data_IF_735711861611
#
_entry.id   IF_735711861611
#
_cell.length_a   1.000
_cell.length_b   1.000
_cell.length_c   1.000
_cell.angle_alpha   90.00
_cell.angle_beta   90.00
_cell.angle_gamma   90.00
#
_symmetry.space_group_name_H-M   'P 1'
#
loop_
_entity.id
_entity.type
_entity.pdbx_description
1 polymer ?
#
# COMPACT_ATOMS: atom_id res chain seq x y z
N UNK A 1 -22.27 37.89 -23.06
CA UNK A 1 -20.88 37.31 -22.11
C UNK A 1 -21.69 37.11 -20.68
N UNK A 2 -22.15 35.78 -20.32
CA UNK A 2 -22.51 35.65 -19.14
C UNK A 2 -21.49 34.87 -18.47
N UNK A 3 -20.64 35.68 -17.57
CA UNK A 3 -19.60 35.13 -16.66
C UNK A 3 -20.54 34.22 -15.64
N UNK A 4 -19.88 32.53 -15.76
CA UNK A 4 -20.42 31.34 -15.01
C UNK A 4 -19.14 31.81 -14.31
N UNK A 5 -19.65 32.54 -12.95
CA UNK A 5 -18.60 32.50 -11.67
C UNK A 5 -18.34 30.55 -10.93
N UNK A 6 -17.85 29.85 -11.80
CA UNK A 6 -17.49 28.55 -10.53
C UNK A 6 -17.14 28.61 -9.43
N UNK A 7 -17.95 29.18 -8.28
CA UNK A 7 -17.89 29.23 -6.85
C UNK A 7 -18.54 27.83 -6.59
N UNK A 8 -17.51 26.33 -6.67
CA UNK A 8 -17.77 24.98 -5.96
C UNK A 8 -16.78 25.35 -4.99
N UNK A 9 -17.24 26.21 -3.78
CA UNK A 9 -17.15 25.75 -2.68
C UNK A 9 -16.82 24.76 -2.12
N UNK A 10 -15.44 24.29 -2.01
CA UNK A 10 -15.06 23.16 -1.50
C UNK A 10 -15.33 22.90 0.04
N UNK A 11 -15.82 22.29 0.35
CA UNK A 11 -16.56 21.63 1.42
C UNK A 11 -14.96 21.37 2.05
N UNK A 12 -14.70 21.75 3.66
CA UNK A 12 -13.34 21.17 3.81
C UNK A 12 -13.58 19.94 4.19
N UNK A 13 -12.55 19.31 3.97
CA UNK A 13 -12.52 17.75 4.88
C UNK A 13 -12.27 17.75 6.41
N UNK A 14 -13.26 16.53 6.19
CA UNK A 14 -13.69 16.36 7.51
C UNK A 14 -12.71 16.23 8.81
N UNK A 15 -12.39 16.39 9.95
CA UNK A 15 -11.70 16.06 10.90
C UNK A 15 -11.49 15.14 12.00
N UNK A 16 -13.04 14.86 12.30
CA UNK A 16 -13.10 14.20 12.96
C UNK A 16 -14.31 13.13 13.15
N UNK A 17 -13.80 12.17 13.44
CA UNK A 17 -15.02 10.67 13.04
C UNK A 17 -16.65 11.24 13.77
N UNK A 18 -17.21 10.82 12.53
CA UNK A 18 -19.04 11.01 12.85
C UNK A 18 -19.75 9.52 12.96
N UNK A 19 -20.58 9.20 13.17
CA UNK A 19 -20.57 7.45 12.94
C UNK A 19 -21.89 7.70 11.33
N UNK A 20 -22.42 9.05 11.26
CA UNK A 20 -22.61 8.96 9.58
C UNK A 20 -21.39 8.42 8.81
N UNK A 21 -20.06 9.33 8.60
CA UNK A 21 -18.85 8.86 8.01
C UNK A 21 -18.65 7.68 8.33
N UNK A 22 -18.26 6.93 9.29
CA UNK A 22 -18.05 5.80 9.47
C UNK A 22 -19.02 4.88 8.83
N UNK A 23 -19.77 4.84 8.67
CA UNK A 23 -21.00 3.93 7.99
C UNK A 23 -20.95 4.30 6.50
N UNK A 24 -20.80 5.59 6.15
CA UNK A 24 -20.41 5.36 4.93
C UNK A 24 -18.96 4.55 4.40
N UNK A 25 -18.23 4.97 5.17
CA UNK A 25 -16.82 4.36 5.19
C UNK A 25 -16.72 2.88 4.78
N UNK A 26 -17.72 1.92 5.81
CA UNK A 26 -18.00 0.53 6.05
C UNK A 26 -19.07 -0.12 4.61
N UNK A 27 -20.23 1.02 4.14
CA UNK A 27 -20.75 0.72 3.31
C UNK A 27 -19.73 0.66 1.85
N UNK A 28 -18.45 1.63 1.85
CA UNK A 28 -17.66 1.73 0.55
C UNK A 28 -16.74 0.61 0.50
N UNK A 29 -16.58 0.09 1.32
CA UNK A 29 -15.60 -1.35 1.94
C UNK A 29 -16.20 -2.23 1.22
N UNK A 30 -17.72 -2.70 2.03
CA UNK A 30 -18.57 -3.45 1.37
C UNK A 30 -18.54 -3.54 0.03
N UNK A 31 -19.35 -2.31 -0.51
CA UNK A 31 -19.45 -2.53 -1.86
C UNK A 31 -17.89 -3.01 -3.05
N UNK A 32 -16.85 -2.23 -2.23
CA UNK A 32 -15.69 -3.03 -3.08
C UNK A 32 -15.34 -4.05 -2.82
N UNK A 33 -15.58 -4.99 -1.84
CA UNK A 33 -15.48 -6.21 -1.34
C UNK A 33 -16.19 -6.94 -2.23
N UNK A 34 -17.55 -6.64 -2.37
CA UNK A 34 -18.74 -7.11 -3.47
C UNK A 34 -18.29 -7.10 -4.81
N UNK A 35 -17.76 -5.78 -4.95
CA UNK A 35 -17.19 -5.83 -6.30
C UNK A 35 -16.12 -6.62 -6.74
N UNK A 36 -14.84 -6.85 -6.39
CA UNK A 36 -13.89 -7.97 -6.35
C UNK A 36 -14.32 -9.57 -6.17
N UNK A 37 -15.50 -9.79 -5.25
CA UNK A 37 -16.42 -10.66 -4.94
C UNK A 37 -17.20 -11.65 -6.42
N UNK A 38 -17.61 -10.80 -7.08
CA UNK A 38 -18.20 -11.19 -8.56
C UNK A 38 -17.46 -11.12 -9.91
N UNK A 39 -16.25 -11.49 -9.51
CA UNK A 39 -15.18 -11.46 -10.51
C UNK A 39 -14.34 -12.74 -10.01
N UNK A 40 -14.83 -13.34 -9.28
CA UNK A 40 -13.95 -14.67 -8.65
C UNK A 40 -14.97 -16.08 -9.35
N UNK A 41 -14.39 -16.74 -9.77
CA UNK A 41 -14.71 -17.97 -10.08
C UNK A 41 -15.20 -18.89 -9.12
N UNK A 42 -16.31 -20.03 -9.10
CA UNK A 42 -16.30 -20.76 -8.05
C UNK A 42 -15.20 -21.64 -7.64
N UNK A 43 -14.16 -21.85 -8.60
CA UNK A 43 -12.99 -22.34 -8.74
C UNK A 43 -11.63 -21.79 -7.55
N UNK A 44 -12.21 -20.14 -7.42
CA UNK A 44 -11.14 -19.41 -6.84
C UNK A 44 -10.47 -18.43 -7.95
N UNK A 45 -10.68 -19.10 -9.55
CA UNK A 45 -9.85 -17.77 -10.61
C UNK A 45 -10.26 -16.61 -10.54
N UNK A 46 -9.39 -15.81 -10.23
CA UNK A 46 -10.20 -14.54 -10.27
C UNK A 46 -10.42 -13.94 -11.92
N UNK A 47 -10.90 -12.92 -11.90
CA UNK A 47 -10.82 -12.84 -13.75
C UNK A 47 -9.60 -11.92 -14.46
N UNK A 48 -9.27 -12.63 -15.52
CA UNK A 48 -8.40 -12.37 -16.04
C UNK A 48 -6.97 -12.76 -16.00
N UNK A 49 -7.26 -13.60 -14.66
CA UNK A 49 -5.58 -14.64 -14.29
C UNK A 49 -4.87 -15.03 -15.52
N UNK A 50 -5.54 -15.26 -16.85
CA UNK A 50 -4.97 -15.78 -17.86
C UNK A 50 -4.13 -14.76 -18.43
N UNK A 51 -4.14 -13.70 -18.52
CA UNK A 51 -3.77 -12.57 -18.99
C UNK A 51 -2.71 -11.81 -18.35
N UNK A 52 -3.42 -11.44 -17.17
CA UNK A 52 -1.85 -11.09 -15.93
C UNK A 52 -2.30 -11.00 -15.02
N UNK A 53 -1.05 -10.99 -13.83
CA UNK A 53 -1.12 -11.04 -12.41
C UNK A 53 -1.38 -9.82 -12.02
N UNK A 54 -3.03 -9.23 -12.15
CA UNK A 54 -3.82 -8.32 -11.52
C UNK A 54 -4.39 -8.50 -10.36
N UNK A 55 -4.25 -9.66 -9.62
CA UNK A 55 -5.06 -10.29 -8.50
C UNK A 55 -4.44 -10.18 -7.40
N UNK A 56 -2.99 -10.18 -7.86
CA UNK A 56 -2.15 -10.65 -6.10
C UNK A 56 -2.40 -9.73 -4.58
N UNK A 57 -3.04 -8.69 -5.11
CA UNK A 57 -3.71 -8.08 -3.95
C UNK A 57 -4.92 -8.06 -2.72
N UNK A 58 -5.60 -9.00 -3.81
CA UNK A 58 -7.50 -9.40 -3.44
C UNK A 58 -6.96 -10.22 -2.40
N UNK A 59 -6.55 -11.03 -2.38
CA UNK A 59 -6.55 -12.14 -1.19
C UNK A 59 -6.46 -11.48 0.08
N UNK A 60 -5.32 -10.62 0.17
CA UNK A 60 -5.26 -9.89 1.24
C UNK A 60 -6.55 -8.79 1.53
N UNK A 61 -6.80 -7.93 0.54
CA UNK A 61 -7.72 -6.99 0.60
C UNK A 61 -9.24 -8.08 1.09
N UNK A 62 -9.20 -8.76 0.61
CA UNK A 62 -10.74 -9.87 1.04
C UNK A 62 -10.42 -10.34 2.72
N UNK A 63 -9.87 -10.45 2.69
CA UNK A 63 -9.35 -11.02 4.17
C UNK A 63 -9.27 -9.91 5.07
N UNK A 64 -9.18 -8.48 4.83
CA UNK A 64 -9.12 -7.65 5.98
C UNK A 64 -10.58 -6.89 5.80
N UNK A 65 -10.83 -7.07 4.46
CA UNK A 65 -12.86 -6.81 4.37
C UNK A 65 -13.75 -7.76 4.40
N UNK A 66 -13.33 -8.49 5.18
CA UNK A 66 -14.49 -9.36 5.78
C UNK A 66 -14.98 -10.39 4.61
N UNK A 67 -14.29 -10.81 4.17
CA UNK A 67 -14.49 -11.95 3.27
C UNK A 67 -13.39 -13.24 3.22
N UNK A 68 -13.30 -13.65 4.09
CA UNK A 68 -12.15 -14.43 3.91
C UNK A 68 -12.19 -16.43 3.44
N UNK A 69 -13.46 -16.44 3.17
CA UNK A 69 -13.84 -17.39 2.60
C UNK A 69 -13.34 -17.41 0.78
N UNK A 70 -13.74 -15.95 0.47
CA UNK A 70 -13.39 -15.65 -1.23
C UNK A 70 -12.01 -15.64 -1.11
N UNK A 71 -11.55 -14.46 -0.16
CA UNK A 71 -9.71 -15.05 -0.26
C UNK A 71 -9.27 -16.50 -0.54
N UNK A 72 -9.70 -17.74 0.70
CA UNK A 72 -9.47 -19.06 0.71
C UNK A 72 -9.66 -19.65 -0.51
N UNK A 73 -10.40 -19.16 -1.35
CA UNK A 73 -10.96 -19.96 -2.80
C UNK A 73 -9.92 -19.86 -3.61
N UNK A 74 -9.62 -18.00 -3.87
CA UNK A 74 -8.35 -17.88 -4.45
C UNK A 74 -6.95 -17.72 -4.19
N UNK A 75 -7.18 -18.24 -2.97
CA UNK A 75 -5.34 -18.64 -2.69
C UNK A 75 -5.17 -20.10 -2.81
N UNK A 76 -6.08 -21.00 -3.06
CA UNK A 76 -6.35 -22.51 -3.29
C UNK A 76 -6.22 -22.50 -4.80
N UNK A 77 -6.61 -21.59 -5.35
CA UNK A 77 -6.77 -21.60 -7.03
C UNK A 77 -5.46 -21.48 -7.11
N UNK A 78 -4.47 -20.00 -6.29
CA UNK A 78 -3.19 -19.73 -6.48
C UNK A 78 -2.37 -20.82 -6.82
N UNK A 79 -2.41 -21.80 -5.52
CA UNK A 79 -1.72 -22.51 -5.10
C UNK A 79 -1.13 -23.72 -5.88
N UNK A 80 -2.44 -24.05 -6.66
CA UNK A 80 -2.65 -25.00 -7.92
C UNK A 80 -2.38 -24.20 -9.16
N UNK A 81 -2.52 -22.97 -9.51
CA UNK A 81 -1.76 -22.80 -11.18
C UNK A 81 -1.10 -21.58 -11.10
N UNK A 82 -0.63 -20.94 -10.19
CA UNK A 82 -0.02 -19.81 -10.02
C UNK A 82 1.77 -19.69 -9.45
N UNK A 83 1.52 -20.59 -8.39
CA UNK A 83 2.23 -20.95 -7.42
C UNK A 83 3.40 -22.60 -7.75
N UNK A 84 4.69 -22.04 -7.68
CA UNK A 84 5.67 -22.97 -7.24
C UNK A 84 5.65 -23.82 -6.12
N UNK A 85 5.84 -24.83 -5.85
CA UNK A 85 5.96 -25.63 -4.98
C UNK A 85 6.63 -24.74 -3.75
N UNK A 86 7.44 -23.78 -4.06
CA UNK A 86 9.01 -23.22 -3.54
C UNK A 86 8.32 -21.74 -3.07
N UNK A 87 7.09 -21.85 -3.29
CA UNK A 87 6.40 -20.41 -3.29
C UNK A 87 6.78 -18.97 -3.77
N UNK A 88 7.31 -19.00 -5.22
CA UNK A 88 7.57 -18.40 -6.20
C UNK A 88 6.09 -18.46 -6.87
N UNK A 89 6.12 -17.06 -8.11
CA UNK A 89 5.31 -16.94 -9.08
C UNK A 89 5.84 -18.31 -9.99
N UNK A 90 5.13 -19.00 -10.39
CA UNK A 90 5.31 -19.52 -11.88
C UNK A 90 5.32 -18.35 -13.00
N UNK A 91 6.44 -19.06 -14.01
CA UNK A 91 6.47 -18.34 -15.27
C UNK A 91 5.16 -17.90 -16.12
N UNK A 92 4.92 -16.80 -17.07
CA UNK A 92 3.65 -16.31 -17.71
C UNK A 92 3.20 -15.15 -17.30
N UNK A 93 1.61 -15.32 -17.50
CA UNK A 93 0.77 -14.50 -16.71
C UNK A 93 0.87 -14.05 -15.01
N UNK A 94 1.57 -14.78 -14.47
CA UNK A 94 1.47 -15.06 -12.78
C UNK A 94 2.68 -14.32 -12.38
N UNK A 95 3.77 -14.14 -13.48
CA UNK A 95 5.13 -13.63 -12.81
C UNK A 95 5.19 -11.73 -12.95
N UNK A 96 5.98 -11.53 -12.23
CA UNK A 96 6.37 -10.38 -12.10
C UNK A 96 6.87 -9.11 -13.36
N UNK A 97 5.97 -8.35 -14.08
CA UNK A 97 6.51 -7.32 -15.15
C UNK A 97 7.86 -6.78 -15.48
N UNK A 98 8.18 -7.24 -16.85
CA UNK A 98 9.36 -7.09 -17.39
C UNK A 98 10.72 -7.20 -16.26
N UNK A 99 10.65 -8.46 -15.85
CA UNK A 99 11.68 -8.86 -15.03
C UNK A 99 11.98 -7.82 -13.91
N UNK A 100 10.89 -7.64 -13.37
CA UNK A 100 11.03 -6.68 -11.90
C UNK A 100 11.20 -7.78 -11.13
N UNK A 101 11.23 -7.65 -9.43
CA UNK A 101 11.57 -8.06 -8.90
C UNK A 101 9.90 -8.74 -7.94
N UNK A 102 9.64 -10.23 -7.88
CA UNK A 102 8.48 -10.18 -7.39
C UNK A 102 7.80 -9.96 -6.11
N UNK A 103 8.39 -8.96 -4.87
CA UNK A 103 8.08 -8.79 -3.90
C UNK A 103 6.67 -8.19 -3.66
N UNK A 104 6.53 -6.84 -4.97
CA UNK A 104 5.51 -6.43 -4.72
C UNK A 104 4.37 -7.63 -4.86
N UNK A 105 4.50 -8.44 -5.43
CA UNK A 105 3.23 -9.34 -6.08
C UNK A 105 2.90 -10.46 -4.68
N UNK A 106 4.17 -11.04 -4.67
CA UNK A 106 4.05 -12.25 -3.68
C UNK A 106 4.25 -11.37 -2.18
N UNK A 107 4.32 -10.72 -1.39
CA UNK A 107 4.08 -10.28 -0.09
C UNK A 107 2.65 -10.39 0.41
N UNK A 108 1.63 -9.65 -0.60
CA UNK A 108 0.42 -9.49 -0.49
C UNK A 108 -0.23 -11.28 -0.02
N UNK A 109 0.20 -12.13 -0.94
CA UNK A 109 -0.31 -13.51 -1.20
C UNK A 109 0.28 -14.18 0.38
N UNK A 110 1.73 -13.89 0.82
CA UNK A 110 2.21 -14.48 2.16
C UNK A 110 1.37 -13.86 3.12
N UNK A 111 0.93 -12.75 3.44
CA UNK A 111 0.41 -12.05 4.16
C UNK A 111 -1.41 -12.70 4.19
N UNK A 112 -2.14 -12.99 2.94
CA UNK A 112 -3.24 -13.57 3.45
C UNK A 112 -3.28 -15.12 3.49
N UNK A 113 -1.88 -15.68 3.00
CA UNK A 113 -1.62 -17.31 3.61
C UNK A 113 -1.85 -17.24 4.92
N UNK A 114 -1.39 -16.54 5.60
CA UNK A 114 -0.99 -16.71 6.86
C UNK A 114 -2.67 -15.95 8.03
N UNK A 115 -2.71 -15.07 7.15
CA UNK A 115 -4.06 -14.45 7.98
C UNK A 115 -5.16 -15.76 7.66
N UNK A 116 -4.95 -16.66 6.60
CA UNK A 116 -5.78 -17.79 6.39
C UNK A 116 -5.56 -19.02 6.62
N UNK A 117 -4.37 -19.05 7.78
CA UNK A 117 -4.37 -20.40 8.57
C UNK A 117 -2.97 -21.42 7.35
N UNK A 118 -2.87 -21.06 6.01
CA UNK A 118 -1.94 -21.44 5.36
C UNK A 118 -0.57 -21.23 5.57
N UNK A 119 0.08 -21.49 6.35
CA UNK A 119 1.36 -21.52 7.43
C UNK A 119 2.58 -21.93 6.52
N UNK A 120 2.47 -23.08 5.68
CA UNK A 120 3.03 -23.85 4.96
C UNK A 120 3.12 -23.20 3.55
N UNK A 121 2.41 -22.75 2.71
CA UNK A 121 2.10 -21.63 1.97
C UNK A 121 3.20 -19.88 2.18
N UNK A 122 2.88 -19.51 3.17
CA UNK A 122 3.07 -18.50 3.99
C UNK A 122 4.86 -18.34 3.85
N UNK A 123 4.98 -19.77 4.38
CA UNK A 123 6.60 -19.92 4.82
C UNK A 123 7.32 -20.03 3.64
N UNK A 124 6.81 -20.36 2.77
CA UNK A 124 7.65 -20.97 1.13
C UNK A 124 7.53 -19.67 0.28
N UNK A 125 6.44 -19.08 0.43
CA UNK A 125 6.62 -17.67 -0.35
C UNK A 125 7.57 -16.78 0.73
N UNK A 126 7.16 -16.69 2.02
CA UNK A 126 8.42 -16.15 2.57
C UNK A 126 10.08 -16.29 2.54
N UNK A 127 10.14 -17.62 2.53
CA UNK A 127 11.40 -17.99 1.96
C UNK A 127 11.75 -17.42 0.84
N UNK A 128 10.86 -17.42 0.04
CA UNK A 128 11.29 -16.84 -1.56
C UNK A 128 11.55 -15.36 -1.26
N UNK A 129 10.59 -14.90 -1.15
CA UNK A 129 10.80 -13.83 -0.74
C UNK A 129 12.09 -12.90 0.15
N UNK A 130 12.89 -13.73 0.81
CA UNK A 130 14.15 -12.93 1.44
C UNK A 130 14.96 -13.43 0.70
N UNK A 131 15.51 -14.00 -1.03
CA UNK A 131 16.25 -13.98 -1.57
C UNK A 131 16.30 -12.78 -2.50
N UNK A 132 15.37 -11.59 -2.12
CA UNK A 132 15.27 -10.46 -3.64
C UNK A 132 15.47 -9.26 -1.76
N UNK A 133 16.08 -9.19 -0.68
CA UNK A 133 16.48 -8.57 0.20
C UNK A 133 17.96 -8.28 -0.06
N UNK A 134 18.08 -7.49 -0.15
CA UNK A 134 20.03 -7.01 -0.26
C UNK A 134 20.50 -7.13 1.52
N UNK A 135 21.73 -7.96 1.14
CA UNK A 135 21.94 -8.54 3.15
C UNK A 135 22.64 -7.47 3.42
N UNK A 136 23.35 -6.36 2.89
CA UNK A 136 23.96 -5.30 3.59
C UNK A 136 23.45 -4.06 3.78
N UNK A 137 22.43 -4.13 2.90
CA UNK A 137 21.51 -2.71 3.31
C UNK A 137 20.61 -2.93 3.79
N UNK A 138 19.46 -4.09 4.03
CA UNK A 138 18.49 -4.57 4.52
C UNK A 138 17.09 -4.17 3.22
N UNK A 139 17.19 -3.45 2.04
CA UNK A 139 16.30 -3.16 1.46
C UNK A 139 16.15 -3.98 0.31
N UNK A 140 14.71 -3.99 -0.10
CA UNK A 140 14.34 -4.77 -1.48
C UNK A 140 14.88 -4.48 -2.47
N UNK A 141 15.24 -5.66 -3.68
CA UNK A 141 16.24 -5.25 -5.22
C UNK A 141 14.47 -4.79 -6.11
N UNK A 142 14.78 -4.17 -7.00
CA UNK A 142 14.05 -3.55 -7.58
C UNK A 142 13.76 -4.49 -8.94
N UNK A 143 14.96 -5.65 -9.19
CA UNK A 143 14.88 -6.21 -10.16
C UNK A 143 14.60 -8.08 -9.62
N UNK A 144 14.20 -9.17 -10.63
CA UNK A 144 14.69 -10.21 -10.11
C UNK A 144 15.98 -11.19 -10.62
N UNK A 145 16.57 -10.04 -11.77
CA UNK A 145 18.04 -10.03 -11.85
C UNK A 145 18.74 -9.21 -11.18
N UNK A 146 18.97 -8.91 -10.09
CA UNK A 146 19.63 -7.84 -9.37
C UNK A 146 21.07 -7.51 -9.44
N UNK A 147 21.67 -8.76 -10.15
CA UNK A 147 23.09 -8.23 -11.02
C UNK A 147 22.85 -7.20 -11.74
N UNK A 148 22.30 -7.24 -12.74
CA UNK A 148 21.86 -6.24 -13.73
C UNK A 148 21.78 -4.72 -13.19
N UNK A 149 20.98 -4.75 -12.23
CA UNK A 149 21.01 -3.43 -11.54
C UNK A 149 20.56 -3.64 -9.85
N UNK A 150 21.63 -3.37 -8.92
CA UNK A 150 21.01 -3.75 -7.60
C UNK A 150 20.30 -2.83 -6.96
N UNK A 151 19.07 -1.91 -7.53
CA UNK A 151 18.44 -0.92 -7.07
C UNK A 151 17.45 -1.20 -6.21
N UNK A 152 17.71 -0.50 -4.97
CA UNK A 152 16.30 -0.53 -4.00
C UNK A 152 15.39 0.41 -3.92
N UNK A 153 14.51 0.33 -3.49
CA UNK A 153 13.42 1.47 -3.67
C UNK A 153 12.43 1.04 -2.24
N UNK A 154 11.77 2.00 -2.14
CA UNK A 154 11.36 2.36 -0.95
C UNK A 154 10.19 1.56 -0.55
N UNK A 155 9.29 1.60 -1.45
CA UNK A 155 8.22 0.88 -1.66
C UNK A 155 7.76 -0.56 -1.90
N UNK A 156 8.82 -1.42 -2.45
CA UNK A 156 9.35 -3.03 -2.88
C UNK A 156 9.76 -3.35 -1.11
N UNK A 157 10.20 -2.42 -0.85
CA UNK A 157 11.48 -2.72 0.44
C UNK A 157 10.64 -2.26 1.93
N UNK A 158 9.41 -1.23 2.19
CA UNK A 158 8.55 -1.88 2.93
C UNK A 158 7.39 -2.44 2.56
N UNK A 159 7.51 -2.92 1.41
CA UNK A 159 6.19 -4.10 1.21
C UNK A 159 6.68 -5.81 1.52
N UNK A 160 7.68 -5.92 1.13
CA UNK A 160 8.64 -6.93 1.55
C UNK A 160 8.63 -6.92 3.52
N UNK A 161 8.78 -5.74 4.06
CA UNK A 161 9.01 -5.88 5.76
C UNK A 161 7.28 -5.92 6.34
N UNK A 162 6.22 -5.58 5.30
CA UNK A 162 4.82 -6.38 5.94
C UNK A 162 4.74 -7.90 5.86
N UNK A 163 5.34 -8.62 4.89
CA UNK A 163 5.14 -10.16 4.99
C UNK A 163 6.27 -10.42 6.04
N UNK A 164 7.42 -9.86 6.25
CA UNK A 164 7.94 -10.30 7.43
C UNK A 164 7.35 -10.00 8.69
N UNK A 165 7.30 -9.03 8.78
CA UNK A 165 6.42 -8.75 10.27
C UNK A 165 5.23 -9.82 10.49
N UNK A 166 4.47 -10.03 9.38
CA UNK A 166 3.73 -11.15 9.78
C UNK A 166 3.45 -12.16 10.10
N UNK A 167 4.99 -12.88 9.32
CA UNK A 167 5.55 -14.23 10.09
C UNK A 167 6.52 -14.39 10.94
N UNK A 168 6.72 -13.36 11.47
CA UNK A 168 7.97 -13.13 12.27
C UNK A 168 9.06 -13.21 11.91
N UNK A 169 9.76 -13.38 10.89
CA UNK A 169 10.94 -13.09 9.92
C UNK A 169 11.45 -11.12 10.55
N UNK A 170 12.08 -11.28 12.00
CA UNK A 170 12.76 -10.59 12.65
C UNK A 170 14.04 -9.87 12.07
N UNK A 171 14.71 -10.78 11.00
CA UNK A 171 16.18 -10.08 10.28
C UNK A 171 15.41 -9.74 9.30
N UNK A 172 14.30 -9.67 8.08
CA UNK A 172 14.28 -9.20 7.38
C UNK A 172 13.94 -7.84 7.92
N UNK A 173 12.54 -7.53 9.03
CA UNK A 173 12.40 -6.54 9.55
C UNK A 173 13.05 -5.69 9.65
N UNK A 174 14.14 -6.25 10.34
CA UNK A 174 15.25 -4.63 10.90
C UNK A 174 16.41 -4.60 10.36
N UNK A 175 16.39 -5.38 8.94
CA UNK A 175 16.72 -5.00 7.68
C UNK A 175 15.87 -3.92 6.71
N UNK A 176 14.81 -3.83 6.93
CA UNK A 176 13.95 -2.70 6.42
C UNK A 176 13.50 -1.57 7.18
N UNK A 177 13.27 -1.94 8.42
CA UNK A 177 13.86 -0.83 9.42
C UNK A 177 15.09 0.05 9.01
N UNK A 178 16.40 -0.47 8.93
CA UNK A 178 17.35 0.14 8.87
C UNK A 178 18.03 0.64 7.50
N UNK A 179 17.28 0.16 6.45
CA UNK A 179 17.25 0.71 5.45
C UNK A 179 16.36 2.18 5.02
N UNK A 180 15.02 2.05 5.33
CA UNK A 180 13.96 3.45 5.85
C UNK A 180 14.39 4.16 6.03
N UNK A 181 15.15 4.17 7.84
CA UNK A 181 16.26 4.73 8.40
C UNK A 181 17.17 5.63 7.53
N UNK A 182 17.91 4.77 6.87
CA UNK A 182 19.11 5.55 6.24
C UNK A 182 18.68 5.95 5.08
N UNK A 183 17.69 5.63 4.00
CA UNK A 183 16.91 6.24 2.84
C UNK A 183 16.59 7.58 3.52
N UNK A 184 16.18 7.96 4.70
CA UNK A 184 15.42 9.43 4.83
C UNK A 184 16.62 9.97 5.23
N UNK A 185 17.77 9.51 6.47
CA UNK A 185 18.49 10.53 6.82
C UNK A 185 19.82 10.79 6.12
N UNK A 186 19.27 10.29 4.56
CA UNK A 186 20.66 10.92 3.49
C UNK A 186 20.01 12.09 2.43
N UNK A 187 18.71 12.22 2.71
CA UNK A 187 18.13 12.70 1.45
C UNK A 187 18.65 14.27 1.60
N UNK A 188 18.92 15.22 0.78
CA UNK A 188 19.31 16.33 0.40
C UNK A 188 18.65 17.33 0.12
N UNK A 189 17.54 17.41 0.33
CA UNK A 189 16.17 18.37 -0.06
C UNK A 189 14.40 18.16 0.96
N UNK A 190 14.66 17.93 1.64
CA UNK A 190 13.74 17.75 2.36
C UNK A 190 13.43 19.05 3.19
N UNK A 191 12.21 19.55 3.69
CA UNK A 191 10.91 18.58 3.30
C UNK A 191 10.57 18.29 1.87
N UNK A 192 11.01 19.28 1.41
CA UNK A 192 10.34 19.44 -0.34
C UNK A 192 10.90 18.20 -1.41
N UNK A 193 11.23 17.40 -1.22
CA UNK A 193 11.85 15.98 -2.30
C UNK A 193 12.23 14.86 -1.61
N UNK A 194 11.57 13.72 -1.46
CA UNK A 194 12.27 12.40 -1.57
C UNK A 194 12.43 11.71 -2.28
N UNK A 195 14.01 11.67 -2.59
CA UNK A 195 14.33 10.29 -3.57
C UNK A 195 14.64 9.40 -2.53
N UNK A 196 13.31 8.12 -3.64
CA UNK A 196 13.04 7.17 -3.21
C UNK A 196 13.75 5.45 -3.49
N UNK A 197 15.24 5.85 -3.70
CA UNK A 197 15.64 4.73 -4.38
C UNK A 197 17.37 4.64 -4.19
N UNK A 198 17.94 4.06 -3.60
CA UNK A 198 19.36 3.76 -3.77
C UNK A 198 20.04 2.13 -4.20
N UNK A 199 21.44 2.68 -4.23
CA UNK A 199 22.10 1.12 -4.67
C UNK A 199 23.18 1.38 -3.62
N UNK A 200 23.20 0.23 -3.32
CA UNK A 200 23.96 0.04 -1.61
C UNK A 200 23.61 1.31 -0.97
N UNK A 201 25.05 1.45 -0.45
CA UNK A 201 25.35 3.00 0.38
C UNK A 201 24.78 4.35 -0.31
N UNK A 202 24.50 4.14 -1.74
CA UNK A 202 24.30 5.61 -2.36
C UNK A 202 22.68 6.15 -2.72
N UNK A 203 22.68 6.78 -2.13
CA UNK A 203 21.52 7.35 -2.51
C UNK A 203 21.17 7.39 -4.44
N UNK A 204 20.35 7.24 -5.18
CA UNK A 204 19.91 7.62 -6.46
C UNK A 204 18.82 8.97 -6.47
N UNK A 205 20.24 10.55 -6.83
CA UNK A 205 19.84 11.39 -6.88
C UNK A 205 19.85 11.89 -8.45
N UNK A 206 20.38 11.18 -9.12
CA UNK A 206 20.16 11.71 -10.33
C UNK A 206 19.66 10.16 -11.31
N UNK A 207 19.17 10.50 -12.38
CA UNK A 207 18.03 9.66 -13.08
C UNK A 207 17.64 10.31 -14.08
N UNK A 208 17.26 9.82 -15.39
CA UNK A 208 16.53 9.92 -16.62
C UNK A 208 14.98 10.56 -16.48
N UNK A 209 14.52 11.26 -17.24
CA UNK A 209 13.28 12.15 -16.65
C UNK A 209 12.59 11.45 -16.72
N UNK A 210 12.19 10.17 -17.66
CA UNK A 210 11.27 9.77 -17.97
C UNK A 210 11.48 8.18 -16.75
N UNK A 211 12.17 8.25 -16.05
CA UNK A 211 12.14 7.56 -14.63
C UNK A 211 11.69 8.01 -13.48
N UNK A 212 11.49 9.62 -13.20
CA UNK A 212 11.83 10.69 -12.14
C UNK A 212 10.15 10.23 -11.37
N UNK A 213 9.53 9.78 -12.00
CA UNK A 213 8.05 9.29 -11.39
C UNK A 213 8.38 8.01 -10.36
N UNK A 214 9.29 7.60 -10.36
CA UNK A 214 9.36 6.43 -9.67
C UNK A 214 10.82 6.36 -8.45
N UNK A 215 11.28 7.79 -8.95
CA UNK A 215 12.84 7.79 -8.15
C UNK A 215 12.40 9.09 -7.32
N UNK A 216 11.73 10.01 -7.45
CA UNK A 216 11.60 11.09 -6.76
C UNK A 216 10.28 11.85 -6.33
N UNK A 217 9.85 12.16 -5.41
CA UNK A 217 8.36 12.46 -5.26
C UNK A 217 8.61 13.86 -4.36
N UNK A 218 8.22 15.14 -5.60
CA UNK A 218 8.43 16.74 -5.17
C UNK A 218 6.88 17.25 -4.53
N UNK A 219 7.08 17.19 -3.44
CA UNK A 219 5.98 17.33 -2.30
C UNK A 219 5.21 18.80 -2.61
N UNK A 220 5.65 19.81 -3.80
CA UNK A 220 5.65 20.87 -4.06
C UNK A 220 4.60 20.88 -5.67
N UNK A 221 4.95 19.78 -6.32
CA UNK A 221 4.24 19.60 -7.97
C UNK A 221 3.28 18.47 -7.43
N UNK A 222 2.34 18.48 -8.19
CA UNK A 222 0.95 17.90 -8.37
C UNK A 222 1.54 16.54 -8.99
N UNK A 223 0.84 15.17 -8.84
CA UNK A 223 1.05 14.10 -9.37
C UNK A 223 2.30 13.73 -9.63
N UNK A 224 2.71 13.74 -8.14
CA UNK A 224 3.58 12.69 -7.58
C UNK A 224 3.67 11.38 -7.27
N UNK A 225 4.53 10.72 -7.00
CA UNK A 225 4.12 8.60 -6.14
C UNK A 225 4.29 9.17 -4.60
N UNK A 226 2.94 9.65 -4.59
CA UNK A 226 2.78 9.85 -2.81
C UNK A 226 2.59 9.73 -1.94
N UNK A 227 3.01 7.38 -2.59
CA UNK A 227 2.41 6.53 -1.45
C UNK A 227 3.79 5.99 -1.01
N UNK A 228 4.98 6.53 -1.32
CA UNK A 228 6.40 6.29 -0.33
C UNK A 228 6.16 6.98 1.07
N UNK A 229 5.87 7.90 1.28
CA UNK A 229 6.00 7.61 2.53
C UNK A 229 4.99 7.21 3.52
N UNK A 230 3.71 7.15 2.44
CA UNK A 230 2.94 6.31 3.40
C UNK A 230 3.07 4.87 3.84
N UNK A 231 3.16 4.20 3.06
CA UNK A 231 3.28 2.80 3.31
C UNK A 231 5.37 2.61 3.78
N UNK A 232 6.17 3.50 3.84
CA UNK A 232 7.19 3.78 4.64
C UNK A 232 6.56 3.59 6.75
N UNK A 233 5.74 4.72 6.73
CA UNK A 233 4.67 4.61 7.87
C UNK A 233 4.17 3.97 8.06
N UNK A 234 3.16 2.97 7.12
CA UNK A 234 2.79 1.54 7.71
C UNK A 234 3.54 0.22 8.42
N UNK A 235 3.88 -0.20 7.76
CA UNK A 235 5.78 -0.42 7.98
C UNK A 235 6.11 -0.04 9.32
N UNK A 236 6.27 0.86 9.66
CA UNK A 236 6.90 1.53 10.59
C UNK A 236 6.48 1.45 12.02
N UNK A 237 4.57 1.80 11.90
CA UNK A 237 3.67 1.39 12.55
C UNK A 237 3.83 -0.04 13.57
N UNK A 238 3.81 -1.14 12.42
CA UNK A 238 3.92 -2.24 12.66
C UNK A 238 5.29 -3.07 13.42
N UNK A 239 6.34 -2.39 12.39
CA UNK A 239 7.63 -2.81 13.29
C UNK A 239 7.72 -2.35 15.28
N UNK A 240 7.66 -1.02 14.98
CA UNK A 240 7.04 -0.56 16.08
C UNK A 240 6.13 -1.66 17.71
N UNK A 241 5.02 -1.66 16.83
CA UNK A 241 4.47 -2.54 17.35
C UNK A 241 4.52 -4.02 17.94
N UNK A 242 5.82 -4.56 17.48
CA UNK A 242 6.54 -5.85 17.20
C UNK A 242 7.42 -5.54 18.42
N UNK A 243 8.35 -4.50 18.27
CA UNK A 243 9.61 -4.47 18.72
C UNK A 243 9.60 -3.61 20.43
N UNK A 244 8.04 -2.80 20.24
CA UNK A 244 8.26 -1.36 21.41
C UNK A 244 9.73 -0.26 20.81
N UNK A 245 9.96 -0.32 19.78
CA UNK A 245 10.70 0.55 19.41
C UNK A 245 10.08 1.36 19.00
N UNK A 246 10.26 2.80 19.96
CA UNK A 246 9.72 3.94 20.01
C UNK A 246 10.46 4.61 18.44
N UNK A 247 11.77 4.91 18.31
CA UNK A 247 12.41 5.61 17.26
C UNK A 247 11.75 4.94 16.08
N UNK A 248 11.08 3.89 16.06
CA UNK A 248 10.16 3.55 14.39
C UNK A 248 9.12 4.32 14.46
N UNK A 249 8.49 4.58 15.09
CA UNK A 249 7.40 5.86 15.77
C UNK A 249 7.89 7.33 15.01
N UNK A 250 9.16 7.19 15.73
CA UNK A 250 9.43 8.70 15.39
C UNK A 250 9.60 8.68 13.93
N UNK A 251 10.23 7.92 13.40
CA UNK A 251 10.61 7.73 11.80
C UNK A 251 9.40 7.77 11.02
N UNK A 252 8.08 6.70 11.27
CA UNK A 252 7.32 7.35 10.60
C UNK A 252 6.27 8.45 10.72
N UNK A 253 6.26 9.11 11.82
CA UNK A 253 5.98 10.27 11.80
C UNK A 253 6.85 11.73 10.72
N UNK A 254 8.03 11.11 10.85
CA UNK A 254 9.12 12.25 9.79
C UNK A 254 8.65 11.98 8.84
N UNK A 255 8.18 10.61 8.11
CA UNK A 255 8.19 9.91 7.01
C UNK A 255 6.74 10.99 6.47
N UNK A 256 5.49 11.14 7.01
CA UNK A 256 3.78 11.44 6.82
C UNK A 256 3.98 12.74 6.99
N UNK A 257 4.97 13.43 7.96
CA UNK A 257 5.03 14.89 7.68
C UNK A 257 5.34 15.66 6.65
N UNK A 258 6.33 14.61 5.79
CA UNK A 258 6.57 15.15 4.23
C UNK A 258 5.46 15.45 3.25
N UNK A 259 4.36 14.52 3.45
CA UNK A 259 2.85 14.67 2.82
C UNK A 259 1.78 15.66 3.68
N UNK A 260 2.01 15.87 4.65
CA UNK A 260 1.17 16.32 5.65
C UNK A 260 1.37 17.94 5.64
N UNK A 261 3.17 18.27 5.09
CA UNK A 261 3.62 19.30 4.55
C UNK A 261 3.64 19.65 3.29
N UNK A 262 3.48 18.63 2.49
CA UNK A 262 2.94 19.26 0.94
C UNK A 262 1.86 20.11 0.87
N UNK A 263 1.56 19.92 -0.77
CA UNK A 263 0.87 20.66 -1.64
C UNK A 263 -0.96 19.88 -1.19
N UNK A 264 -1.31 20.75 -1.41
CA UNK A 264 -3.24 20.21 -0.93
C UNK A 264 -3.54 19.40 -2.46
N UNK A 265 -2.73 19.78 -3.57
CA UNK A 265 -3.07 18.91 -4.75
C UNK A 265 -3.08 17.59 -4.71
N UNK A 266 -1.99 17.14 -3.60
CA UNK A 266 -2.05 15.54 -2.99
C UNK A 266 -3.67 15.30 -2.85
N UNK A 267 -3.97 16.23 -2.02
CA UNK A 267 -5.29 16.48 -1.81
C UNK A 267 -6.82 15.99 -3.09
N UNK A 268 -6.80 16.81 -3.68
CA UNK A 268 -8.03 17.90 -4.36
C UNK A 268 -7.85 16.99 -6.20
N UNK A 269 -6.46 16.57 -6.39
CA UNK A 269 -6.48 15.85 -8.22
C UNK A 269 -7.63 14.95 -7.71
N UNK A 270 -8.82 15.30 -8.55
CA UNK A 270 -9.47 13.89 -9.05
C UNK A 270 -9.13 12.86 -9.72
N UNK A 271 -7.73 13.35 -10.69
CA UNK A 271 -7.14 12.91 -11.75
C UNK A 271 -5.95 12.25 -11.23
N UNK A 272 -5.86 11.85 -9.82
CA UNK A 272 -4.47 11.40 -8.58
C UNK A 272 -4.85 10.60 -7.86
N UNK A 273 -4.60 9.39 -7.63
CA UNK A 273 -4.84 8.37 -6.08
C UNK A 273 -3.37 8.34 -5.62
N UNK A 274 -2.14 8.69 -6.08
CA UNK A 274 -1.30 8.81 -5.53
C UNK A 274 -0.86 8.70 -4.19
N UNK A 275 -1.97 9.44 -3.38
CA UNK A 275 -1.51 9.93 -1.85
C UNK A 275 -2.40 8.66 -1.23
N UNK A 276 -3.19 7.34 -1.62
CA UNK A 276 -3.54 6.24 -1.22
C UNK A 276 -3.12 5.77 -0.01
N UNK A 277 -1.56 5.39 0.15
CA UNK A 277 -0.77 4.78 1.23
C UNK A 277 -0.67 5.72 2.30
N UNK A 278 -1.26 7.45 2.06
CA UNK A 278 -0.71 7.85 2.79
C UNK A 278 -2.39 7.54 3.84
N UNK A 279 -2.88 7.59 3.68
CA UNK A 279 -4.22 7.17 4.38
C UNK A 279 -3.68 6.29 4.94
N UNK A 280 -3.30 4.42 4.27
CA UNK A 280 -3.05 3.44 5.20
C UNK A 280 -1.90 3.68 6.40
N UNK A 281 -0.76 5.04 6.14
CA UNK A 281 0.09 5.14 7.11
C UNK A 281 -0.44 5.87 8.00
N UNK A 282 -1.15 6.73 7.99
CA UNK A 282 -1.60 7.28 8.75
C UNK A 282 -2.83 6.62 9.91
N UNK A 283 -3.66 5.66 9.35
CA UNK A 283 -4.57 4.51 9.73
C UNK A 283 -3.37 3.49 10.68
N UNK A 284 -2.04 2.89 10.18
CA UNK A 284 -1.46 2.14 11.00
C UNK A 284 -0.47 3.26 12.27
N UNK A 285 -0.27 4.45 11.64
CA UNK A 285 0.22 5.30 12.84
C UNK A 285 -0.65 5.48 14.12
N UNK A 286 -1.93 5.48 13.65
CA UNK A 286 -2.85 6.16 14.80
C UNK A 286 -3.63 5.04 15.55
N UNK A 287 -3.23 3.81 15.12
CA UNK A 287 -2.87 2.66 15.68
C UNK A 287 -2.36 1.95 16.94
N UNK A 288 -1.22 2.74 16.04
CA UNK A 288 0.43 2.40 17.14
C UNK A 288 0.55 3.72 18.43
N UNK A 289 0.90 4.89 17.73
CA UNK A 289 0.34 5.76 18.35
C UNK A 289 -1.17 6.19 18.21
N UNK A 290 -1.65 6.04 18.93
CA UNK A 290 -3.37 7.14 18.91
C UNK A 290 -3.10 9.02 19.56
N UNK A 291 -2.05 9.11 20.45
CA UNK A 291 -1.75 10.47 20.81
C UNK A 291 -0.29 10.97 19.98
N UNK A 292 -0.44 10.62 18.90
CA UNK A 292 0.16 11.22 17.46
C UNK A 292 -0.23 12.14 16.60
N UNK A 293 -1.23 12.42 16.68
CA UNK A 293 -1.89 13.30 16.30
C UNK A 293 -2.53 12.82 14.34
N UNK A 294 -3.04 11.98 14.51
CA UNK A 294 -2.92 11.37 13.10
C UNK A 294 -4.58 11.05 12.70
N UNK A 295 -5.37 11.49 14.04
CA UNK A 295 -6.67 11.12 14.05
C UNK A 295 -7.33 11.81 12.32
N UNK A 296 -7.20 13.27 12.66
CA UNK A 296 -7.37 14.27 11.61
C UNK A 296 -7.25 13.26 10.12
N UNK A 297 -6.12 13.41 9.73
CA UNK A 297 -5.83 12.52 8.51
C UNK A 297 -6.49 11.28 8.51
N UNK A 298 -6.41 10.56 9.23
CA UNK A 298 -7.00 9.15 8.87
C UNK A 298 -8.86 9.30 9.02
N UNK A 299 -9.37 10.24 9.29
CA UNK A 299 -10.41 10.96 8.98
C UNK A 299 -11.15 11.53 7.38
N UNK A 300 -9.86 12.44 7.36
CA UNK A 300 -9.76 13.18 5.70
C UNK A 300 -9.51 11.79 4.81
N UNK A 301 -8.86 11.01 5.36
CA UNK A 301 -8.73 9.51 3.84
C UNK A 301 -9.64 9.05 3.96
N UNK A 302 -10.09 8.83 5.45
CA UNK A 302 -11.63 7.63 5.21
C UNK A 302 -12.67 8.53 3.89
N UNK A 303 -13.02 9.87 4.27
CA UNK A 303 -13.61 10.61 3.09
C UNK A 303 -13.39 10.49 1.68
N UNK A 304 -11.92 10.28 1.37
CA UNK A 304 -11.60 10.42 0.36
C UNK A 304 -11.72 9.79 -0.37
N UNK A 305 -11.48 8.17 0.19
CA UNK A 305 -11.99 7.16 -0.35
C UNK A 305 -13.20 7.16 -0.71
N UNK A 306 -14.35 7.42 -0.15
CA UNK A 306 -15.55 7.49 -0.14
C UNK A 306 -16.10 8.10 -1.48
N UNK A 307 -15.44 9.55 -1.13
CA UNK A 307 -16.09 10.40 -2.78
C UNK A 307 -14.78 10.15 -3.52
N UNK A 308 -13.48 9.15 -4.00
CA UNK A 308 -13.13 8.45 -4.77
C UNK A 308 -13.90 7.21 -5.76
N UNK A 309 -14.89 6.44 -4.80
CA UNK A 309 -15.44 5.25 -5.10
C UNK A 309 -16.47 5.65 -6.55
N UNK A 310 -16.63 4.96 -7.06
CA UNK A 310 -17.27 4.97 -8.43
C UNK A 310 -18.71 4.15 -8.25
N UNK A 311 -19.80 4.40 -8.99
CA UNK A 311 -20.94 4.16 -8.39
C UNK A 311 -21.08 2.42 -8.45
N UNK A 312 -20.30 1.95 -9.22
CA UNK A 312 -20.12 0.14 -9.17
C UNK A 312 -19.49 -0.50 -8.16
N UNK A 313 -18.75 0.28 -7.35
CA UNK A 313 -18.02 -0.17 -6.19
C UNK A 313 -16.68 -0.08 -6.71
N UNK A 314 -16.67 -0.01 -7.90
CA UNK A 314 -14.99 -0.18 -8.41
C UNK A 314 -13.90 1.38 -7.60
N UNK A 315 -12.54 1.07 -7.95
CA UNK A 315 -11.51 2.42 -7.59
C UNK A 315 -11.04 2.19 -8.92
N UNK A 316 -10.66 3.49 -9.55
CA UNK A 316 -9.55 3.45 -11.13
C UNK A 316 -8.61 3.89 -10.06
N UNK A 317 -7.08 3.67 -11.36
CA UNK A 317 -6.42 4.29 -11.30
C UNK A 317 -5.72 5.88 -10.98
N UNK A 318 -4.82 6.20 -11.03
CA UNK A 318 -4.86 8.05 -12.24
C UNK A 318 -4.99 7.59 -13.13
N UNK A 319 -6.10 8.93 -13.58
CA UNK A 319 -6.12 9.16 -15.42
C UNK A 319 -4.68 9.23 -15.72
N UNK A 320 -3.93 10.55 -15.69
CA UNK A 320 -2.85 10.63 -15.91
C UNK A 320 -1.49 9.50 -16.06
N UNK A 321 -1.59 8.12 -15.08
CA UNK A 321 -0.97 7.28 -15.81
C UNK A 321 -1.61 6.35 -16.67
N UNK A 322 -3.27 6.49 -15.94
CA UNK A 322 -3.74 5.18 -17.29
C UNK A 322 -5.27 5.57 -17.28
N UNK A 323 -5.38 6.20 -18.76
CA UNK A 323 -6.30 7.43 -18.88
C UNK A 323 -7.99 6.42 -19.37
N UNK A 324 -7.22 5.27 -19.73
CA UNK A 324 -8.62 4.50 -20.46
C UNK A 324 -8.40 3.33 -19.44
N UNK A 325 -8.77 3.05 -18.18
CA UNK A 325 -8.54 1.85 -17.14
C UNK A 325 -9.66 0.25 -18.41
N UNK A 326 -8.69 -0.67 -17.95
CA UNK A 326 -9.52 -1.63 -18.38
C UNK A 326 -9.97 -2.07 -17.15
N UNK A 327 -10.51 -3.52 -17.36
CA UNK A 327 -10.66 -4.48 -16.30
C UNK A 327 -9.53 -4.98 -15.18
N UNK A 328 -8.71 -4.98 -15.63
CA UNK A 328 -7.38 -5.40 -15.68
C UNK A 328 -6.82 -4.37 -14.23
N UNK A 329 -7.40 -2.79 -14.62
CA UNK A 329 -6.73 -1.81 -14.05
C UNK A 329 -7.60 -1.55 -12.78
N UNK A 330 -9.09 -1.58 -12.56
CA UNK A 330 -9.84 -1.52 -11.97
C UNK A 330 -9.55 -2.30 -10.52
N UNK A 331 -9.12 -4.15 -11.17
CA UNK A 331 -9.21 -5.01 -9.97
C UNK A 331 -8.24 -4.80 -9.30
N UNK A 332 -7.22 -4.29 -9.94
CA UNK A 332 -5.36 -4.27 -9.04
C UNK A 332 -5.91 -3.04 -7.66
N UNK A 333 -6.16 -2.25 -8.30
CA UNK A 333 -6.71 -0.89 -7.86
C UNK A 333 -7.90 -1.14 -6.60
N UNK A 334 -8.95 -1.47 -6.77
CA UNK A 334 -9.88 -2.12 -6.18
C UNK A 334 -9.72 -2.72 -5.05
N UNK A 335 -9.04 -4.04 -5.08
CA UNK A 335 -8.51 -4.76 -4.28
C UNK A 335 -7.32 -3.61 -3.61
N UNK A 336 -6.69 -3.11 -3.70
CA UNK A 336 -5.30 -2.45 -3.21
C UNK A 336 -6.45 -1.42 -2.19
N UNK A 337 -7.58 -0.47 -2.68
CA UNK A 337 -8.02 0.27 -1.63
C UNK A 337 -9.09 -0.07 -0.94
N UNK A 338 -9.48 -1.54 -1.00
CA UNK A 338 -10.28 -2.07 -0.36
C UNK A 338 -9.80 -2.64 1.11
N UNK A 339 -8.35 -3.01 0.67
CA UNK A 339 -7.26 -3.06 2.08
C UNK A 339 -7.01 -1.47 2.43
N UNK A 340 -6.39 -1.02 2.13
CA UNK A 340 -6.34 0.57 2.55
C UNK A 340 -7.36 1.42 3.41
N UNK A 341 -8.87 0.84 3.08
CA UNK A 341 -10.21 1.71 3.38
C UNK A 341 -10.26 0.61 4.65
N UNK A 342 -9.79 -0.74 4.79
CA UNK A 342 -10.08 -1.66 5.73
C UNK A 342 -9.19 -1.38 7.55
N UNK A 343 -7.93 -1.14 6.90
CA UNK A 343 -7.40 -0.61 7.97
C UNK A 343 -7.58 0.79 8.52
N UNK A 344 -7.91 2.11 7.87
CA UNK A 344 -8.66 2.80 8.30
C UNK A 344 -10.04 2.90 9.06
N UNK A 345 -10.81 1.90 8.48
CA UNK A 345 -12.33 1.65 9.32
C UNK A 345 -11.49 1.25 10.53
N UNK A 346 -10.62 0.19 10.44
CA UNK A 346 -10.48 -0.67 12.02
C UNK A 346 -10.11 0.55 12.76
N UNK A 347 -9.50 1.66 12.88
CA UNK A 347 -8.33 2.38 13.17
C UNK A 347 -9.16 3.42 13.85
N UNK A 348 -10.63 4.06 12.92
CA UNK A 348 -11.60 5.04 13.54
C UNK A 348 -12.21 4.12 14.58
N UNK A 349 -12.71 2.81 14.26
CA UNK A 349 -13.62 2.42 15.41
C UNK A 349 -12.89 2.33 16.09
N UNK A 350 -11.63 2.05 16.41
CA UNK A 350 -11.40 1.46 17.63
C UNK A 350 -10.86 2.60 18.63
N UNK A 351 -10.20 4.04 18.06
CA UNK A 351 -10.75 5.35 18.78
C UNK A 351 -12.18 5.88 19.24
N UNK A 352 -12.93 5.33 18.28
CA UNK A 352 -13.93 6.02 18.75
C UNK A 352 -14.69 4.82 20.18
N UNK A 353 -14.79 3.95 20.42
CA UNK A 353 -15.08 2.92 21.17
C UNK A 353 -14.23 3.55 22.89
N UNK A 354 -12.96 3.80 22.81
CA UNK A 354 -12.54 4.37 23.77
C UNK A 354 -12.85 5.67 24.35
N UNK A 355 -13.33 6.28 23.57
CA UNK A 355 -14.37 7.40 24.04
C UNK A 355 -15.19 7.69 24.83
N UNK A 356 -16.29 6.36 24.79
CA UNK A 356 -17.12 6.10 25.12
C UNK A 356 -17.05 5.28 27.12
N UNK A 357 -16.01 4.93 26.95
CA UNK A 357 -15.62 4.22 28.31
C UNK A 357 -14.88 5.32 29.43
N UNK A 358 -14.85 6.53 29.26
CA UNK A 358 -14.42 7.40 30.40
C UNK A 358 -15.26 8.39 30.45
#
# INVERSE_FOLDING_TARGET
>A
MTTLASDTETTPWPTEPTPDLLTRISQARAKGVAWLRDRIADDGRPEGAETANSWWRAPWALCVGGAPDAAAAMMGWAEREALTDEGDLRPGPFDAPGGTSPVYHLSPLAIASWLLGRYDTATAINTTLARFQNPDTGGAYDLRDFAQDPLEDNLKTAQLGFSALVTGDRHTADGVHRWLHRNLADQPDLPHRLFTSRRGDTLVTHFPDETAFLRVVDFRAPRQAYFHPGIAAAFLAGYAQQTGDASALRLGRQYLALTTGGTEEQYDDSTSVQICKFGWGAAAMLTADPDGGHLPWTVRMGEWFVQRQRHDGAWAPSSFTTPRPGMLDLYWKTAEHVMELSYIEHALRSTSAGTTSA
#
